data_IF_520929064544
#
_entry.id   IF_520929064544
#
_cell.length_a   1.000
_cell.length_b   1.000
_cell.length_c   1.000
_cell.angle_alpha   90.00
_cell.angle_beta   90.00
_cell.angle_gamma   90.00
#
_symmetry.space_group_name_H-M   'P 1'
#
loop_
_entity.id
_entity.type
_entity.pdbx_description
1 polymer ?
#
# COMPACT_ATOMS: atom_id res chain seq x y z
N UNK A 1 -13.14 25.97 7.96
CA UNK A 1 -11.99 25.27 7.18
C UNK A 1 -12.27 24.67 6.13
N UNK A 2 -11.08 24.48 5.01
CA UNK A 2 -10.74 24.51 3.49
C UNK A 2 -10.75 23.16 3.44
N UNK A 3 -12.10 22.25 3.14
CA UNK A 3 -12.23 20.91 2.32
C UNK A 3 -12.12 20.41 1.01
N UNK A 4 -10.82 19.72 0.79
CA UNK A 4 -11.05 19.48 -0.62
C UNK A 4 -11.22 17.56 -0.60
N UNK A 5 -11.96 17.72 -1.96
CA UNK A 5 -11.97 16.17 -2.70
C UNK A 5 -11.52 16.12 -3.68
N UNK A 6 -10.46 14.94 -3.47
CA UNK A 6 -9.38 15.18 -4.75
C UNK A 6 -9.43 13.61 -5.30
N UNK A 7 -9.34 13.25 -6.34
CA UNK A 7 -9.34 12.20 -7.18
C UNK A 7 -7.76 11.90 -7.13
N UNK A 8 -7.13 10.12 -7.23
CA UNK A 8 -6.19 10.01 -6.51
C UNK A 8 -5.65 9.20 -8.02
N UNK A 9 -5.29 10.11 -8.88
CA UNK A 9 -4.89 9.17 -10.31
C UNK A 9 -3.08 9.27 -10.17
N UNK A 10 -3.13 7.94 -10.76
CA UNK A 10 -1.62 7.10 -10.87
C UNK A 10 -0.80 8.31 -10.88
N UNK A 11 -0.77 9.80 -11.59
CA UNK A 11 0.21 11.00 -11.62
C UNK A 11 -0.14 11.72 -10.14
N UNK A 12 -0.80 11.60 -8.88
CA UNK A 12 -0.81 11.75 -7.75
C UNK A 12 -2.70 12.37 -7.59
N UNK A 13 -2.16 13.06 -6.93
CA UNK A 13 -3.94 13.62 -6.05
C UNK A 13 -4.16 15.01 -7.34
N UNK A 14 -5.55 15.16 -7.44
CA UNK A 14 -6.31 15.89 -8.26
C UNK A 14 -7.37 16.73 -7.91
N UNK A 15 -7.58 17.83 -7.89
CA UNK A 15 -8.25 18.30 -6.90
C UNK A 15 -9.32 18.57 -7.97
N UNK A 16 -10.60 17.75 -7.52
CA UNK A 16 -11.88 17.65 -8.13
C UNK A 16 -12.79 18.84 -7.96
N UNK A 17 -13.23 19.09 -6.26
CA UNK A 17 -13.78 20.31 -6.03
C UNK A 17 -13.25 20.53 -4.18
N UNK A 18 -13.89 21.59 -3.81
CA UNK A 18 -13.16 21.97 -2.85
C UNK A 18 -14.41 23.00 -1.96
N UNK A 19 -14.84 22.50 -0.26
CA UNK A 19 -15.91 23.52 0.19
C UNK A 19 -15.69 24.13 1.18
N UNK A 20 -15.51 25.63 1.40
CA UNK A 20 -15.36 25.88 2.43
C UNK A 20 -16.51 25.87 3.56
N UNK A 21 -16.33 25.40 4.84
CA UNK A 21 -17.18 24.67 6.12
C UNK A 21 -17.58 25.86 6.39
N UNK A 22 -18.64 25.84 6.52
CA UNK A 22 -19.74 26.63 7.46
C UNK A 22 -19.56 25.89 9.32
N UNK A 23 -20.52 26.88 10.10
CA UNK A 23 -20.03 26.29 11.80
C UNK A 23 -20.73 24.82 11.99
N UNK A 24 -22.04 24.51 10.67
CA UNK A 24 -22.10 23.02 10.80
C UNK A 24 -21.31 21.85 10.28
N UNK A 25 -20.52 22.18 9.79
CA UNK A 25 -19.49 21.98 8.67
C UNK A 25 -19.71 21.06 7.96
N UNK A 26 -20.94 20.54 7.50
CA UNK A 26 -21.63 20.50 6.53
C UNK A 26 -21.16 20.32 5.38
N UNK A 27 -20.93 19.61 4.57
CA UNK A 27 -20.32 19.25 3.18
C UNK A 27 -21.07 18.06 2.02
N UNK A 28 -21.23 18.64 0.56
CA UNK A 28 -21.48 17.34 -0.39
C UNK A 28 -20.65 17.57 -1.35
N UNK A 29 -20.17 16.62 -2.00
CA UNK A 29 -19.39 16.63 -3.49
C UNK A 29 -20.17 15.08 -4.49
N UNK A 30 -19.97 15.55 -5.17
CA UNK A 30 -20.49 14.81 -6.13
C UNK A 30 -18.87 13.62 -7.28
N UNK A 31 -19.10 12.73 -7.17
CA UNK A 31 -18.20 12.00 -7.87
C UNK A 31 -18.58 11.56 -9.49
N UNK A 32 -18.18 11.48 -10.30
CA UNK A 32 -18.42 10.67 -11.51
C UNK A 32 -18.36 8.98 -11.12
N UNK A 33 -18.91 8.29 -12.08
CA UNK A 33 -19.55 6.62 -11.64
C UNK A 33 -19.27 6.70 -12.92
N UNK A 34 -17.78 5.24 -12.40
CA UNK A 34 -16.82 4.81 -13.39
C UNK A 34 -17.17 3.44 -13.05
N UNK A 35 -17.16 2.44 -14.05
CA UNK A 35 -17.34 0.65 -14.45
C UNK A 35 -15.88 0.02 -13.83
N UNK A 36 -15.17 1.03 -12.94
CA UNK A 36 -13.98 0.28 -12.23
C UNK A 36 -14.05 1.12 -10.70
N UNK A 37 -13.41 0.76 -9.94
CA UNK A 37 -13.12 1.39 -8.34
C UNK A 37 -12.22 2.55 -8.87
N UNK A 38 -12.51 3.59 -8.37
CA UNK A 38 -11.99 4.95 -8.43
C UNK A 38 -11.26 5.49 -6.75
N UNK A 39 -10.58 6.19 -7.08
CA UNK A 39 -10.05 6.41 -5.10
C UNK A 39 -10.18 8.05 -5.53
N UNK A 40 -10.62 8.51 -4.14
CA UNK A 40 -10.87 9.80 -3.51
C UNK A 40 -10.28 9.69 -2.48
N UNK A 41 -10.02 11.37 -1.92
CA UNK A 41 -9.55 11.76 -0.74
C UNK A 41 -10.51 12.59 -0.01
N UNK A 42 -10.64 12.74 1.24
CA UNK A 42 -11.06 14.02 1.72
C UNK A 42 -9.92 14.30 2.53
N UNK A 43 -9.78 15.84 2.44
CA UNK A 43 -8.45 16.56 2.85
C UNK A 43 -8.86 17.91 3.53
N UNK A 44 -8.41 17.83 4.64
CA UNK A 44 -7.96 19.20 5.46
C UNK A 44 -6.63 19.86 6.02
N UNK A 45 -5.89 20.85 5.50
CA UNK A 45 -4.71 20.46 5.94
C UNK A 45 -3.42 19.46 5.43
N UNK A 46 -3.23 18.42 6.74
CA UNK A 46 -2.53 17.33 6.53
C UNK A 46 -3.22 15.85 7.04
N UNK A 47 -4.74 16.44 7.05
CA UNK A 47 -5.69 15.24 7.64
C UNK A 47 -5.98 14.70 6.22
N UNK A 48 -6.45 13.32 6.12
CA UNK A 48 -6.39 12.63 5.16
C UNK A 48 -7.72 11.25 5.47
N UNK A 49 -8.73 11.40 4.47
CA UNK A 49 -9.65 10.08 4.70
C UNK A 49 -9.99 9.72 3.29
N UNK A 50 -9.43 8.38 3.03
CA UNK A 50 -9.40 7.78 2.05
C UNK A 50 -10.55 7.05 1.39
N UNK A 51 -11.26 7.05 0.57
CA UNK A 51 -12.79 6.58 -0.18
C UNK A 51 -12.20 6.34 -1.47
N UNK A 52 -13.07 4.92 -1.77
CA UNK A 52 -13.50 4.28 -3.20
C UNK A 52 -14.69 4.10 -3.03
N UNK A 53 -14.89 4.48 -4.40
CA UNK A 53 -16.34 4.43 -5.25
C UNK A 53 -16.15 3.18 -6.49
N UNK A 54 -16.82 2.45 -6.63
CA UNK A 54 -17.23 0.98 -7.35
C UNK A 54 -18.03 1.32 -8.48
N UNK A 55 -19.25 1.87 -7.97
CA UNK A 55 -20.42 2.02 -8.48
C UNK A 55 -21.23 3.30 -8.16
N UNK A 56 -22.06 3.34 -8.11
CA UNK A 56 -23.35 4.60 -7.87
C UNK A 56 -23.90 4.23 -6.19
N UNK A 57 -22.58 4.50 -5.53
CA UNK A 57 -23.09 4.95 -3.99
C UNK A 57 -22.97 6.25 -3.17
N UNK A 58 -23.99 6.24 -2.42
CA UNK A 58 -24.04 7.12 -1.04
C UNK A 58 -23.11 7.55 0.12
N UNK A 59 -22.21 7.81 -0.27
CA UNK A 59 -21.19 7.67 1.08
C UNK A 59 -21.42 8.64 2.12
N UNK A 60 -21.54 8.19 3.29
CA UNK A 60 -21.55 9.38 4.59
C UNK A 60 -20.47 9.49 5.37
N UNK A 61 -19.80 10.24 5.48
CA UNK A 61 -18.30 10.58 6.34
C UNK A 61 -18.70 11.45 7.62
N UNK A 62 -18.10 11.25 8.74
CA UNK A 62 -18.48 12.35 9.94
C UNK A 62 -17.36 12.00 10.85
N UNK A 63 -16.73 13.39 10.68
CA UNK A 63 -15.29 13.12 11.27
C UNK A 63 -15.44 14.66 12.20
N UNK A 64 -13.81 14.91 13.19
CA UNK A 64 -13.64 16.23 13.82
C UNK A 64 -12.47 16.47 13.54
N UNK A 65 -11.87 17.50 12.51
CA UNK A 65 -10.57 18.32 12.43
C UNK A 65 -10.26 18.30 13.76
N UNK A 66 -9.01 18.01 14.41
CA UNK A 66 -7.85 17.68 13.91
C UNK A 66 -7.70 16.55 13.86
N UNK A 67 -8.65 15.23 14.36
CA UNK A 67 -8.31 13.65 14.40
C UNK A 67 -9.04 13.05 13.20
N UNK A 68 -8.89 13.48 12.15
CA UNK A 68 -10.29 13.32 10.77
C UNK A 68 -9.59 11.92 10.39
N UNK A 69 -8.24 11.69 10.20
CA UNK A 69 -7.35 10.57 9.29
C UNK A 69 -7.58 9.03 10.79
N UNK A 70 -7.70 9.63 11.71
CA UNK A 70 -7.43 8.19 12.55
C UNK A 70 -8.59 7.72 13.41
N UNK A 71 -9.70 8.72 12.86
CA UNK A 71 -11.15 8.46 13.79
C UNK A 71 -12.10 9.45 13.17
N UNK A 72 -12.79 8.62 12.07
CA UNK A 72 -13.90 9.31 11.17
C UNK A 72 -14.87 7.74 11.38
N UNK A 73 -16.69 8.57 11.20
CA UNK A 73 -17.67 7.11 10.75
C UNK A 73 -17.59 7.64 9.12
N UNK A 74 -17.98 6.23 8.68
CA UNK A 74 -18.32 5.94 6.92
C UNK A 74 -19.23 5.51 7.03
N UNK A 75 -20.43 5.57 6.57
CA UNK A 75 -21.34 4.57 6.23
C UNK A 75 -21.35 4.89 4.72
N UNK A 76 -22.38 3.77 4.33
CA UNK A 76 -22.79 3.16 2.88
C UNK A 76 -22.04 2.60 1.94
N UNK A 77 -20.86 2.09 2.12
CA UNK A 77 -19.74 1.87 1.01
C UNK A 77 -18.88 0.90 2.27
N UNK A 78 -18.94 -0.62 1.77
CA UNK A 78 -18.12 -1.56 2.15
C UNK A 78 -16.98 -1.25 2.26
N UNK A 79 -16.75 -1.00 1.02
CA UNK A 79 -15.05 -1.01 0.51
C UNK A 79 -14.61 0.36 1.48
N UNK A 80 -15.33 1.76 1.75
CA UNK A 80 -14.90 2.38 2.53
C UNK A 80 -14.34 2.30 3.72
N UNK A 81 -15.36 0.69 4.43
CA UNK A 81 -15.46 0.32 5.69
C UNK A 81 -13.60 -0.37 5.58
N UNK A 82 -13.37 -1.11 4.97
CA UNK A 82 -12.46 -1.96 4.81
C UNK A 82 -11.35 -0.49 4.40
N UNK A 83 -11.49 0.13 3.65
CA UNK A 83 -10.20 1.15 3.81
C UNK A 83 -10.25 1.43 5.20
N UNK A 84 -11.12 1.80 5.81
CA UNK A 84 -10.82 2.80 7.20
C UNK A 84 -10.05 1.60 7.98
N UNK A 85 -10.47 0.06 8.39
CA UNK A 85 -10.06 -0.48 9.05
C UNK A 85 -8.50 -0.36 8.56
N UNK A 86 -8.07 -0.68 7.16
CA UNK A 86 -6.78 -0.85 6.84
C UNK A 86 -5.85 0.43 7.29
N UNK A 87 -6.48 1.72 7.15
CA UNK A 87 -5.87 2.59 7.54
C UNK A 87 -5.46 2.82 9.29
N UNK A 88 -6.29 2.23 9.43
CA UNK A 88 -6.22 2.31 11.86
C UNK A 88 -5.39 1.25 11.58
N UNK A 89 -5.33 -0.23 11.04
CA UNK A 89 -4.48 -0.76 11.06
C UNK A 89 -2.73 -0.60 10.70
N UNK A 90 -2.71 0.24 9.80
CA UNK A 90 -1.33 1.42 8.93
C UNK A 90 -0.84 1.98 10.54
N UNK A 91 -1.80 3.19 10.67
CA UNK A 91 -0.99 4.03 12.02
C UNK A 91 -1.07 3.06 13.12
N UNK A 92 -1.70 2.00 13.68
CA UNK A 92 -1.20 1.03 14.77
C UNK A 92 -0.19 0.74 14.53
N UNK A 93 0.34 0.17 13.24
CA UNK A 93 1.75 -0.24 13.02
C UNK A 93 2.70 0.76 12.96
N UNK A 94 2.47 1.74 12.16
CA UNK A 94 3.78 3.15 12.59
C UNK A 94 4.08 3.49 13.36
N UNK A 95 2.98 3.48 15.08
CA UNK A 95 3.23 3.45 16.34
C UNK A 95 4.16 2.79 16.81
N UNK A 96 4.12 0.94 16.45
CA UNK A 96 4.82 0.50 17.01
C UNK A 96 6.22 0.52 16.32
N UNK A 97 6.23 0.98 15.12
CA UNK A 97 7.75 1.30 14.64
C UNK A 97 8.30 2.73 15.17
N UNK A 98 7.29 3.12 14.90
CA UNK A 98 7.79 4.50 16.06
C UNK A 98 8.28 4.40 17.36
N UNK A 99 7.76 3.35 18.39
CA UNK A 99 8.24 3.41 19.82
C UNK A 99 9.44 2.21 19.59
N UNK A 100 10.04 1.34 18.46
CA UNK A 100 10.84 0.99 18.55
C UNK A 100 12.46 1.74 17.96
N UNK A 101 11.85 2.52 17.17
CA UNK A 101 12.71 3.72 16.50
C UNK A 101 13.64 4.41 18.13
N UNK A 102 12.63 4.96 18.47
CA UNK A 102 12.73 6.10 19.75
C UNK A 102 13.16 5.17 20.61
N UNK A 103 13.71 3.71 21.23
CA UNK A 103 13.99 3.46 22.08
C UNK A 103 15.44 3.22 22.24
N UNK A 104 16.01 4.38 22.96
CA UNK A 104 17.45 4.32 23.34
C UNK A 104 18.32 3.11 24.05
N UNK A 105 17.32 1.76 24.41
CA UNK A 105 18.34 1.03 24.94
C UNK A 105 18.76 -0.61 23.83
N UNK A 106 17.71 0.01 22.68
CA UNK A 106 17.87 -1.19 21.71
C UNK A 106 18.69 -0.92 20.74
N UNK A 107 19.66 -1.99 20.62
CA UNK A 107 20.26 -1.77 19.46
C UNK A 107 20.20 -2.11 18.32
N UNK A 108 20.89 -1.25 17.26
CA UNK A 108 20.39 -1.47 15.76
C UNK A 108 20.23 -2.67 15.39
N UNK A 109 20.95 -3.93 15.24
CA UNK A 109 20.36 -4.82 14.62
C UNK A 109 19.21 -5.41 15.37
N UNK A 110 18.80 -5.20 16.60
CA UNK A 110 17.36 -5.71 16.98
C UNK A 110 16.26 -4.79 16.97
N UNK A 111 16.79 -3.90 16.74
CA UNK A 111 15.89 -2.80 16.13
C UNK A 111 15.33 -2.68 14.83
N UNK A 112 16.01 -3.19 13.79
CA UNK A 112 16.12 -3.63 12.56
C UNK A 112 15.33 -5.28 12.51
N UNK A 113 15.61 -5.93 13.34
CA UNK A 113 14.97 -7.77 13.63
C UNK A 113 13.03 -7.35 14.13
N UNK A 114 13.27 -6.60 14.66
CA UNK A 114 12.03 -6.28 16.15
C UNK A 114 10.95 -5.43 14.81
N UNK A 115 11.74 -4.53 13.65
CA UNK A 115 10.24 -3.92 12.84
C UNK A 115 10.23 -4.92 11.85
N UNK A 116 11.22 -6.08 11.37
CA UNK A 116 11.42 -7.11 9.94
C UNK A 116 9.77 -7.77 10.69
N UNK A 117 10.05 -8.18 11.79
CA UNK A 117 8.82 -9.22 12.43
C UNK A 117 7.41 -8.51 12.78
N UNK A 118 7.24 -7.02 12.73
CA UNK A 118 5.97 -6.70 13.14
C UNK A 118 5.41 -5.92 11.74
N UNK A 119 6.02 -5.94 10.83
CA UNK A 119 6.10 -5.60 9.65
C UNK A 119 5.63 -7.24 8.76
N UNK A 120 6.48 -7.84 8.78
CA UNK A 120 5.87 -9.77 8.40
C UNK A 120 4.95 -10.03 8.80
N UNK A 121 4.65 -9.88 10.30
CA UNK A 121 3.06 -10.27 10.51
C UNK A 121 1.94 -9.26 10.41
N UNK A 122 1.78 -7.90 10.18
CA UNK A 122 0.90 -7.27 9.51
C UNK A 122 0.57 -7.49 7.80
N UNK A 123 1.81 -7.77 7.40
CA UNK A 123 1.68 -8.03 5.82
C UNK A 123 1.09 -9.48 5.74
N UNK A 124 1.20 -10.42 6.83
CA UNK A 124 0.40 -11.95 6.83
C UNK A 124 -1.53 -11.91 6.80
N UNK A 125 -1.39 -10.46 7.61
CA UNK A 125 -2.96 -10.22 8.10
C UNK A 125 -3.50 -9.85 6.98
N UNK A 126 -3.01 -8.69 6.64
CA UNK A 126 -3.74 -7.74 5.24
C UNK A 126 -3.73 -9.00 3.92
N UNK A 127 -2.87 -9.79 3.79
CA UNK A 127 -2.63 -11.00 2.68
C UNK A 127 -4.19 -11.91 2.63
N UNK A 128 -4.12 -12.38 4.32
CA UNK A 128 -5.54 -13.49 4.02
C UNK A 128 -6.31 -12.53 4.02
N UNK A 129 -6.84 -11.59 5.14
CA UNK A 129 -7.92 -11.17 5.35
C UNK A 129 -8.76 -9.83 3.96
N UNK A 130 -7.61 -9.07 3.51
CA UNK A 130 -8.05 -7.88 2.39
C UNK A 130 -7.43 -8.45 1.33
N UNK A 131 -6.54 -8.74 1.27
CA UNK A 131 -6.32 -9.21 -0.48
C UNK A 131 -6.33 -10.23 -1.03
N UNK A 132 -6.03 -11.46 -0.50
CA UNK A 132 -6.73 -12.64 -1.28
C UNK A 132 -8.18 -13.61 -1.56
N UNK A 133 -8.95 -12.76 -0.21
CA UNK A 133 -10.02 -12.93 -0.09
C UNK A 133 -10.64 -12.77 -1.21
N UNK A 134 -10.56 -11.16 -1.69
CA UNK A 134 -11.38 -10.70 -2.75
C UNK A 134 -10.21 -9.58 -3.61
N UNK A 135 -9.59 -10.07 -4.27
CA UNK A 135 -8.09 -9.58 -4.76
C UNK A 135 -9.31 -8.36 -5.99
N UNK A 136 -10.51 -8.28 -6.12
CA UNK A 136 -10.94 -7.45 -7.54
C UNK A 136 -11.34 -6.47 -6.59
N UNK A 137 -11.42 -5.96 -5.25
CA UNK A 137 -12.19 -5.30 -4.25
C UNK A 137 -11.34 -4.03 -4.68
N UNK A 138 -11.95 -2.99 -4.24
CA UNK A 138 -11.24 -1.24 -4.26
C UNK A 138 -10.24 -1.79 -2.64
N UNK A 139 -10.55 -2.09 -2.03
CA UNK A 139 -9.75 -2.57 -0.70
C UNK A 139 -8.10 -2.82 -0.47
N UNK A 140 -8.48 -4.17 -1.61
CA UNK A 140 -7.32 -5.16 -1.74
C UNK A 140 -6.31 -4.41 -2.68
N UNK A 141 -6.70 -3.48 -3.66
CA UNK A 141 -5.71 -2.47 -4.43
C UNK A 141 -4.89 -1.21 -3.24
N UNK A 142 -5.97 -0.65 -2.27
CA UNK A 142 -5.39 -0.13 -1.59
C UNK A 142 -4.30 -0.54 -0.38
N UNK A 143 -4.71 -1.59 -0.18
CA UNK A 143 -3.60 -1.78 0.76
C UNK A 143 -2.00 -2.56 -0.19
N UNK A 144 -2.32 -2.84 -1.09
CA UNK A 144 -1.39 -2.74 -1.99
C UNK A 144 -0.24 -1.96 -1.89
N UNK A 145 -0.57 -0.68 -1.87
CA UNK A 145 0.11 0.66 -1.83
C UNK A 145 0.09 1.42 -0.61
N UNK A 146 -0.07 1.00 0.65
CA UNK A 146 -0.06 2.01 1.89
C UNK A 146 1.82 1.36 2.22
N UNK A 147 1.92 2.94 2.75
CA UNK A 147 3.68 3.03 3.48
C UNK A 147 3.64 2.93 4.92
N UNK A 148 5.03 2.37 5.24
CA UNK A 148 5.29 3.24 6.31
C UNK A 148 6.44 3.85 6.10
N UNK A 149 6.44 4.97 7.93
CA UNK A 149 7.75 5.88 7.64
C UNK A 149 9.09 5.11 8.69
N UNK A 150 9.83 4.99 8.13
CA UNK A 150 11.36 4.50 9.04
C UNK A 150 12.51 4.96 8.87
N UNK A 151 12.76 5.70 10.00
CA UNK A 151 14.21 6.89 9.96
C UNK A 151 13.92 7.32 8.94
N UNK A 152 12.63 8.34 8.99
CA UNK A 152 12.42 9.85 7.98
C UNK A 152 12.36 9.58 6.69
N UNK A 153 12.35 7.34 6.20
CA UNK A 153 12.24 7.43 5.03
C UNK A 153 10.69 6.53 4.64
N UNK A 154 9.94 6.92 3.71
CA UNK A 154 8.92 6.46 3.23
C UNK A 154 9.28 5.08 2.19
N UNK A 155 8.47 4.12 2.98
CA UNK A 155 8.56 2.87 2.06
C UNK A 155 7.40 2.05 1.76
N UNK A 156 7.16 1.07 0.73
CA UNK A 156 6.06 0.16 0.57
C UNK A 156 6.04 -0.26 1.54
N UNK A 157 5.34 -1.18 2.11
CA UNK A 157 4.97 -2.33 3.59
C UNK A 157 5.05 -3.76 2.27
N UNK A 158 4.07 -3.72 1.00
CA UNK A 158 4.04 -4.52 -0.06
C UNK A 158 5.41 -4.23 -1.02
N UNK A 159 6.71 -4.89 -0.87
CA UNK A 159 7.50 -3.98 -1.92
C UNK A 159 8.08 -4.95 -3.25
N UNK A 160 7.19 -4.41 -4.14
CA UNK A 160 7.25 -5.11 -5.20
C UNK A 160 8.66 -5.56 -6.40
N UNK A 161 9.36 -4.38 -5.91
CA UNK A 161 11.10 -4.38 -6.87
C UNK A 161 12.41 -5.59 -6.14
N UNK A 162 11.86 -6.00 -5.42
CA UNK A 162 13.23 -6.91 -4.68
C UNK A 162 12.67 -8.28 -3.82
N UNK A 163 11.14 -8.20 -3.65
CA UNK A 163 10.68 -9.14 -2.48
C UNK A 163 9.86 -10.02 -3.75
N UNK A 164 10.32 -11.42 -4.32
CA UNK A 164 9.35 -12.50 -4.64
C UNK A 164 7.64 -12.52 -4.37
N UNK A 165 7.78 -12.67 -2.88
CA UNK A 165 6.69 -12.79 -2.06
C UNK A 165 5.83 -11.72 -2.51
N UNK A 166 6.14 -10.43 -2.44
CA UNK A 166 5.30 -9.23 -2.73
C UNK A 166 4.73 -9.15 -4.04
N UNK A 167 6.18 -9.63 -4.32
CA UNK A 167 5.71 -9.35 -6.24
C UNK A 167 4.31 -10.38 -6.66
N UNK A 168 4.49 -11.24 -6.44
CA UNK A 168 3.22 -11.99 -6.32
C UNK A 168 1.80 -11.69 -5.48
N UNK A 169 2.19 -10.97 -5.06
CA UNK A 169 0.95 -10.49 -4.65
C UNK A 169 0.41 -8.98 -5.20
N UNK A 170 1.05 -8.69 -5.61
CA UNK A 170 0.58 -7.47 -7.29
C UNK A 170 0.15 -7.91 -8.33
N UNK A 171 0.82 -9.26 -8.67
CA UNK A 171 0.37 -10.14 -9.74
C UNK A 171 -1.02 -10.34 -9.60
N UNK A 172 -1.30 -10.75 -8.27
CA UNK A 172 -2.54 -11.80 -8.13
C UNK A 172 -4.04 -10.63 -8.17
N UNK A 173 -3.85 -9.72 -7.67
CA UNK A 173 -4.52 -8.61 -7.77
C UNK A 173 -4.64 -7.86 -8.83
N UNK A 174 -3.22 -7.76 -9.86
CA UNK A 174 -2.97 -7.43 -11.93
C UNK A 174 -3.93 -8.44 -11.98
N UNK A 175 -3.71 -9.89 -11.84
CA UNK A 175 -4.78 -10.65 -12.62
C UNK A 175 -6.12 -10.77 -11.99
N UNK A 176 -6.59 -10.76 -11.01
CA UNK A 176 -7.66 -10.04 -10.85
C UNK A 176 -8.63 -8.59 -11.40
N UNK A 177 -7.78 -7.79 -11.48
CA UNK A 177 -8.52 -6.42 -12.01
C UNK A 177 -8.61 -6.97 -13.60
N UNK A 178 -7.32 -7.49 -14.40
CA UNK A 178 -8.04 -7.84 -15.77
C UNK A 178 -9.18 -8.67 -16.09
N UNK A 179 -9.69 -9.26 -15.01
CA UNK A 179 -10.95 -10.36 -15.41
C UNK A 179 -11.96 -9.58 -14.93
N UNK A 180 -12.17 -8.25 -14.32
CA UNK A 180 -13.17 -7.64 -13.57
C UNK A 180 -13.29 -6.46 -13.88
N UNK A 181 -12.02 -6.00 -14.38
CA UNK A 181 -11.89 -4.32 -15.11
C UNK A 181 -11.00 -4.13 -16.03
N UNK A 182 -11.33 -5.14 -17.57
CA UNK A 182 -9.92 -5.15 -18.33
C UNK A 182 -9.94 -3.39 -18.82
N UNK A 183 -8.76 -3.46 -19.08
CA UNK A 183 -8.49 -2.64 -20.40
C UNK A 183 -8.21 -1.10 -18.87
N UNK A 184 -8.44 -1.07 -17.96
CA UNK A 184 -8.00 -0.23 -16.88
C UNK A 184 -6.86 0.30 -16.82
N UNK A 185 -6.02 1.55 -16.67
CA UNK A 185 -5.18 1.84 -16.56
C UNK A 185 -4.46 1.66 -15.41
N UNK A 186 -5.56 1.37 -13.87
CA UNK A 186 -4.84 0.75 -13.00
C UNK A 186 -4.39 -0.49 -12.77
N UNK A 187 -5.21 -1.55 -13.99
CA UNK A 187 -5.08 -2.83 -14.25
C UNK A 187 -3.35 -2.77 -14.62
N UNK A 188 -3.25 -2.41 -16.36
CA UNK A 188 -2.37 -1.75 -17.00
C UNK A 188 -1.22 -1.82 -15.92
N UNK A 189 -0.90 -0.67 -14.73
CA UNK A 189 0.13 -0.52 -13.98
C UNK A 189 0.69 -1.65 -13.17
N UNK A 190 -0.33 -2.02 -12.38
CA UNK A 190 -0.19 -3.81 -11.96
C UNK A 190 0.60 -4.65 -12.66
N UNK A 191 0.04 -4.60 -13.76
CA UNK A 191 0.65 -5.26 -14.72
C UNK A 191 2.11 -4.80 -14.87
N UNK A 192 2.46 -3.94 -15.05
CA UNK A 192 3.94 -3.56 -15.11
C UNK A 192 4.71 -3.39 -13.66
N UNK A 193 4.08 -3.46 -13.15
CA UNK A 193 4.89 -3.53 -11.70
C UNK A 193 5.10 -5.10 -11.75
N UNK A 194 4.43 -5.64 -11.89
CA UNK A 194 4.43 -6.99 -11.61
C UNK A 194 5.91 -7.65 -12.36
N UNK A 195 5.40 -7.31 -13.74
CA UNK A 195 6.62 -8.19 -14.78
C UNK A 195 7.80 -6.78 -14.41
N UNK A 196 7.96 -5.77 -14.04
CA UNK A 196 8.85 -5.42 -13.26
C UNK A 196 9.83 -6.34 -12.35
N UNK A 197 9.01 -5.93 -11.45
CA UNK A 197 9.37 -7.05 -10.33
C UNK A 197 9.92 -8.02 -10.25
N UNK A 198 9.37 -8.97 -11.26
CA UNK A 198 9.59 -10.76 -11.67
C UNK A 198 11.31 -10.39 -12.30
N UNK A 199 11.36 -9.24 -13.02
CA UNK A 199 13.01 -9.31 -13.87
C UNK A 199 13.61 -8.67 -12.76
N UNK A 200 13.64 -7.81 -11.80
CA UNK A 200 14.49 -7.72 -10.72
C UNK A 200 14.93 -8.95 -9.62
N UNK A 201 13.58 -9.17 -9.40
CA UNK A 201 13.81 -10.81 -8.58
C UNK A 201 15.05 -11.81 -9.21
N UNK A 202 14.38 -11.92 -10.65
CA UNK A 202 15.41 -12.63 -10.87
C UNK A 202 17.07 -12.38 -11.24
N UNK A 203 17.12 -10.67 -11.22
CA UNK A 203 18.55 -10.41 -11.30
C UNK A 203 19.17 -10.95 -10.33
N UNK A 204 18.36 -10.41 -9.03
CA UNK A 204 18.69 -10.64 -7.57
C UNK A 204 19.28 -11.93 -7.30
N UNK A 205 18.33 -12.97 -7.65
CA UNK A 205 18.82 -14.37 -7.86
C UNK A 205 19.82 -15.07 -8.49
N UNK A 206 20.21 -14.70 -9.41
CA UNK A 206 21.43 -14.77 -10.23
C UNK A 206 22.37 -14.28 -9.25
N UNK A 207 22.42 -12.91 -9.28
CA UNK A 207 23.50 -12.10 -8.51
C UNK A 207 24.34 -13.32 -7.16
N UNK A 208 23.17 -13.08 -6.31
CA UNK A 208 22.87 -14.53 -5.13
C UNK A 208 23.68 -15.72 -5.36
N UNK A 209 23.23 -16.22 -6.67
CA UNK A 209 24.22 -17.48 -7.03
C UNK A 209 25.43 -17.49 -7.51
N UNK A 210 25.88 -16.48 -8.07
CA UNK A 210 27.17 -16.27 -8.78
C UNK A 210 27.71 -16.02 -7.24
N UNK A 211 27.50 -15.35 -6.12
CA UNK A 211 28.41 -14.93 -4.93
C UNK A 211 28.67 -16.22 -4.09
N UNK A 212 27.51 -16.63 -4.42
CA UNK A 212 27.60 -18.12 -3.91
C UNK A 212 28.69 -19.24 -4.20
N UNK A 213 29.11 -18.89 -5.41
CA UNK A 213 29.70 -19.88 -6.56
C UNK A 213 30.86 -19.40 -6.02
N UNK A 214 31.30 -18.31 -6.23
CA UNK A 214 32.77 -17.71 -5.80
C UNK A 214 32.98 -17.88 -4.59
N UNK A 215 32.44 -17.34 -3.42
CA UNK A 215 32.37 -18.15 -1.60
C UNK A 215 32.82 -19.54 -1.88
N UNK A 216 32.49 -20.33 -2.58
CA UNK A 216 32.43 -21.96 -2.39
C UNK A 216 33.98 -22.22 -3.12
N UNK A 217 34.20 -21.18 -3.98
CA UNK A 217 35.84 -21.52 -4.92
C UNK A 217 36.28 -21.09 -4.07
N UNK A 218 36.41 -19.81 -3.33
CA UNK A 218 37.56 -18.73 -2.42
C UNK A 218 37.67 -20.29 -1.43
N UNK A 219 37.00 -20.78 -0.82
CA UNK A 219 36.61 -21.68 0.48
C UNK A 219 37.99 -23.18 0.23
N UNK A 220 37.82 -23.31 -1.13
CA UNK A 220 38.22 -24.38 -1.69
C UNK A 220 39.83 -24.20 -1.68
N UNK A 221 39.96 -23.12 -2.52
CA UNK A 221 41.54 -23.00 -3.04
C UNK A 221 41.68 -23.40 -4.34
N UNK A 222 41.15 -24.48 -4.84
CA UNK A 222 40.91 -24.83 -6.12
C UNK A 222 40.05 -24.53 -7.16
N UNK A 223 40.41 -23.71 -8.59
CA UNK A 223 39.79 -23.23 -9.26
C UNK A 223 39.87 -24.44 -10.51
N UNK A 224 38.90 -25.23 -10.46
CA UNK A 224 38.68 -26.06 -11.78
C UNK A 224 37.87 -25.33 -12.68
N UNK A 225 38.90 -24.59 -13.60
CA UNK A 225 38.44 -24.14 -14.79
C UNK A 225 37.94 -25.72 -16.02
N UNK A 226 36.72 -25.87 -16.10
CA UNK A 226 36.10 -26.50 -16.79
C UNK A 226 36.05 -25.50 -18.19
N UNK A 227 37.17 -26.13 -19.09
CA UNK A 227 37.45 -25.93 -20.64
C UNK A 227 35.99 -26.54 -21.34
N UNK A 228 35.47 -25.75 -22.65
CA UNK A 228 34.72 -26.76 -23.17
C UNK A 228 35.37 -27.55 -24.20
#
# INVERSE_FOLDING_TARGET
>A
SLLYFENMSLNGAVTVDSVKLGEDGSFSFDGTAADHPEFYRLRIARQIINIAVDSTENIAVKASYPTMSGQYDVKGSEECSKIKELAVMQMSLQAQINAITQNPNVSYDSEADSIRQIVAAYKDRVKRNYIFKEPMKAYAYFALFQTVNVGGQTALIFDPRSKKEDVQVFAAVATSWDTYYPNTERGKNLHNIAIEGMKNVRIIQAEQSQTIDASKVSASGVIEIALP
#
